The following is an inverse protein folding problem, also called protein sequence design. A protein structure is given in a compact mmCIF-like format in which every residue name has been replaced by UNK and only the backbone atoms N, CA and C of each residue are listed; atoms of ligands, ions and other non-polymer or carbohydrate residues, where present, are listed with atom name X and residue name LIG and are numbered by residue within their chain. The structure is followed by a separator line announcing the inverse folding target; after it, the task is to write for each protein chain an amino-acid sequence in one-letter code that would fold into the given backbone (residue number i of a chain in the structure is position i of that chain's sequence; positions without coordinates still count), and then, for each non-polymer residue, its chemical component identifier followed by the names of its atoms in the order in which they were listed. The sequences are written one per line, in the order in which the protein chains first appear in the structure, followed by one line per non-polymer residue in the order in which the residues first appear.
data_IF_121667581693
#
_entry.id   IF_121667581693
#
_cell.length_a   1.000
_cell.length_b   1.000
_cell.length_c   1.000
_cell.angle_alpha   90.00
_cell.angle_beta   90.00
_cell.angle_gamma   90.00
#
_symmetry.space_group_name_H-M   'P 1'
#
loop_
_entity.id
_entity.type
_entity.pdbx_description
1 polymer ?
#
# COMPACT_ATOMS: atom_id res chain seq x y z
N UNK A 1 37.97 -70.01 17.91
CA UNK A 1 38.32 -68.39 18.19
C UNK A 1 37.60 -67.93 17.16
N UNK A 2 36.28 -67.73 17.91
CA UNK A 2 34.65 -67.44 16.64
C UNK A 2 34.38 -66.13 16.93
N UNK A 3 34.81 -65.52 16.03
CA UNK A 3 33.74 -64.05 15.93
C UNK A 3 32.68 -63.64 15.49
N UNK A 4 32.40 -62.69 16.93
CA UNK A 4 31.29 -62.06 16.89
C UNK A 4 30.64 -61.26 16.09
N UNK A 5 29.74 -61.63 15.58
CA UNK A 5 29.16 -60.17 14.32
C UNK A 5 28.19 -59.95 15.23
N UNK A 6 28.52 -58.19 15.43
CA UNK A 6 27.74 -57.42 15.87
C UNK A 6 26.50 -56.81 14.83
N UNK A 7 25.77 -57.30 14.67
CA UNK A 7 24.65 -56.57 13.66
C UNK A 7 24.16 -55.38 14.05
N UNK A 8 24.86 -53.96 13.34
CA UNK A 8 23.89 -53.04 13.83
C UNK A 8 23.00 -52.90 12.87
N UNK A 9 21.62 -52.43 13.78
CA UNK A 9 20.28 -52.28 13.17
C UNK A 9 20.50 -50.98 12.99
N UNK A 10 20.20 -50.36 11.89
CA UNK A 10 20.21 -48.99 11.79
C UNK A 10 18.65 -48.95 11.81
N UNK A 11 18.32 -48.45 12.44
CA UNK A 11 16.83 -47.47 12.86
C UNK A 11 16.74 -46.59 12.03
N UNK A 12 16.17 -46.59 11.01
CA UNK A 12 15.61 -45.47 9.82
C UNK A 12 14.33 -44.43 10.42
N UNK A 13 14.81 -43.84 11.55
CA UNK A 13 13.70 -42.68 11.88
C UNK A 13 13.31 -41.76 10.73
N UNK A 14 12.29 -42.53 10.32
CA UNK A 14 11.72 -41.29 9.20
C UNK A 14 10.83 -40.68 10.01
N UNK A 15 11.15 -39.35 10.09
CA UNK A 15 10.52 -38.18 10.22
C UNK A 15 9.62 -38.04 9.53
N UNK A 16 8.61 -38.24 9.64
CA UNK A 16 7.21 -37.23 8.92
C UNK A 16 7.24 -35.99 9.27
N UNK A 17 7.80 -35.24 8.17
CA UNK A 17 7.55 -33.74 8.46
C UNK A 17 6.07 -33.44 8.54
N UNK A 18 5.44 -33.02 9.53
CA UNK A 18 4.13 -32.50 8.92
C UNK A 18 3.83 -31.22 7.91
N UNK A 19 3.32 -31.82 6.83
CA UNK A 19 3.50 -30.59 5.90
C UNK A 19 3.17 -29.08 6.43
N UNK A 20 4.22 -28.15 6.42
CA UNK A 20 4.15 -26.94 6.76
C UNK A 20 3.01 -26.08 5.54
N UNK A 21 2.07 -26.79 6.40
CA UNK A 21 0.98 -25.17 5.25
C UNK A 21 1.33 -23.87 5.61
N UNK A 22 1.87 -23.45 4.91
CA UNK A 22 2.17 -21.67 4.98
C UNK A 22 0.97 -21.33 5.44
N UNK A 23 0.63 -20.78 6.51
CA UNK A 23 -0.28 -20.12 7.34
C UNK A 23 -0.37 -18.68 6.55
N UNK A 24 0.00 -18.71 4.93
CA UNK A 24 -1.13 -17.25 4.51
C UNK A 24 -2.46 -17.13 4.58
N UNK A 25 -3.15 -17.26 5.51
CA UNK A 25 -4.71 -16.53 5.74
C UNK A 25 -5.17 -16.61 7.05
N UNK A 26 -4.79 -15.44 7.35
CA UNK A 26 -5.78 -14.80 9.08
C UNK A 26 -5.85 -13.42 9.43
N UNK A 27 -6.00 -12.70 7.66
CA UNK A 27 -6.10 -11.64 7.90
C UNK A 27 -7.51 -11.05 8.78
N UNK A 28 -7.00 -10.62 10.00
CA UNK A 28 -8.15 -10.46 10.62
C UNK A 28 -9.05 -9.76 10.06
N UNK A 29 -10.48 -10.28 9.76
CA UNK A 29 -11.35 -9.98 9.20
C UNK A 29 -11.46 -8.09 9.81
N UNK A 30 -11.55 -7.30 8.29
CA UNK A 30 -11.48 -5.76 8.94
C UNK A 30 -12.89 -5.26 9.25
N UNK A 31 -12.97 -4.55 10.35
CA UNK A 31 -14.72 -3.99 10.83
C UNK A 31 -15.11 -2.71 9.56
N UNK A 32 -14.50 -2.80 8.90
CA UNK A 32 -14.62 -1.80 7.86
C UNK A 32 -15.30 -2.81 6.66
N UNK A 33 -16.18 -2.26 6.20
CA UNK A 33 -17.14 -3.07 5.27
C UNK A 33 -16.72 -2.98 3.72
N UNK A 34 -15.76 -2.06 3.89
CA UNK A 34 -15.24 -1.72 2.29
C UNK A 34 -16.25 -1.55 0.88
N UNK A 35 -17.66 -0.68 1.18
CA UNK A 35 -18.47 -0.58 0.75
C UNK A 35 -18.41 1.39 0.82
N UNK A 36 -18.79 1.93 -0.66
CA UNK A 36 -19.30 3.13 -0.11
C UNK A 36 -18.13 4.13 -0.62
N UNK A 37 -17.39 4.24 0.69
CA UNK A 37 -16.47 5.85 0.33
C UNK A 37 -14.89 5.26 1.06
N UNK A 38 -13.81 5.72 0.87
CA UNK A 38 -12.79 5.56 1.60
C UNK A 38 -12.71 5.43 2.92
N UNK A 39 -13.92 5.93 3.87
CA UNK A 39 -14.04 5.63 5.02
C UNK A 39 -14.39 4.29 5.74
N UNK A 40 -15.13 3.76 5.08
CA UNK A 40 -15.35 2.43 5.03
C UNK A 40 -14.32 1.68 5.04
N UNK A 41 -12.78 1.95 4.95
CA UNK A 41 -11.67 1.07 4.29
C UNK A 41 -10.39 0.79 5.38
N UNK A 42 -9.38 0.07 5.13
CA UNK A 42 -8.08 0.38 6.04
C UNK A 42 -7.54 1.41 5.70
N UNK A 43 -8.04 1.97 4.48
CA UNK A 43 -7.13 3.29 4.08
C UNK A 43 -7.79 4.66 5.34
N UNK A 44 -8.77 4.17 5.73
CA UNK A 44 -9.21 5.58 6.95
C UNK A 44 -8.35 5.14 7.93
N UNK A 45 -7.29 6.11 8.08
CA UNK A 45 -6.54 6.41 8.73
C UNK A 45 -6.98 7.31 10.29
N UNK A 46 -7.89 7.69 10.29
CA UNK A 46 -8.63 8.15 11.98
C UNK A 46 -8.78 6.42 12.51
N UNK A 47 -9.33 5.39 11.84
CA UNK A 47 -9.58 4.39 12.79
C UNK A 47 -10.70 4.29 13.40
N UNK A 48 -11.52 4.97 12.65
CA UNK A 48 -12.85 5.38 13.44
C UNK A 48 -13.67 5.32 12.58
N UNK A 49 -14.41 4.50 12.69
CA UNK A 49 -16.20 4.41 12.04
C UNK A 49 -16.86 5.17 11.98
N UNK A 50 -17.75 5.76 10.91
CA UNK A 50 -18.95 6.39 11.23
C UNK A 50 -20.05 5.90 11.41
N UNK A 51 -20.77 4.62 11.48
CA UNK A 51 -20.92 3.94 12.07
C UNK A 51 -21.40 3.37 13.65
N UNK A 52 -21.55 3.59 14.27
CA UNK A 52 -21.59 3.43 15.35
C UNK A 52 -21.41 1.75 16.03
N UNK A 53 -20.37 1.21 16.62
CA UNK A 53 -20.35 0.19 17.63
C UNK A 53 -19.14 -1.26 17.33
N UNK A 54 -18.47 -0.33 16.12
CA UNK A 54 -17.70 -1.70 15.58
C UNK A 54 -16.35 -1.03 15.45
N UNK A 55 -15.83 0.07 16.25
CA UNK A 55 -14.62 0.99 16.03
C UNK A 55 -13.21 -0.71 16.14
N UNK A 56 -12.29 -0.44 15.11
CA UNK A 56 -11.07 -0.89 15.86
C UNK A 56 -10.50 -0.24 17.34
N UNK A 57 -9.88 -1.04 18.00
CA UNK A 57 -9.43 -0.16 19.26
C UNK A 57 -8.73 0.70 19.16
N UNK A 58 -9.15 1.84 17.99
CA UNK A 58 -8.33 2.91 18.06
C UNK A 58 -7.32 3.94 19.16
N UNK A 59 -8.18 3.85 19.78
CA UNK A 59 -7.39 4.51 21.44
C UNK A 59 -5.78 4.09 21.51
N UNK A 60 -5.86 2.56 21.31
CA UNK A 60 -4.48 1.88 21.40
C UNK A 60 -3.29 2.80 20.23
N UNK A 61 -3.95 3.31 18.64
CA UNK A 61 -3.37 4.06 18.39
C UNK A 61 -3.10 5.57 18.15
N UNK A 62 -3.92 6.09 19.61
CA UNK A 62 -3.46 7.41 19.47
C UNK A 62 -2.41 8.27 20.04
N UNK A 63 -1.37 7.40 20.50
CA UNK A 63 0.02 7.56 20.70
C UNK A 63 1.05 7.25 20.00
N UNK A 64 0.80 6.39 19.21
CA UNK A 64 1.76 6.19 17.85
C UNK A 64 1.01 6.87 16.86
N UNK A 65 -0.01 7.86 16.56
CA UNK A 65 -0.27 8.46 15.50
C UNK A 65 -1.78 9.49 15.96
N UNK A 66 -1.04 10.89 15.20
CA UNK A 66 -2.25 11.87 15.08
C UNK A 66 -3.30 11.23 14.58
N UNK A 67 -4.48 11.73 15.39
CA UNK A 67 -5.85 11.50 14.56
C UNK A 67 -6.35 13.18 14.33
N UNK A 68 -6.36 13.24 12.96
CA UNK A 68 -6.41 14.51 12.44
C UNK A 68 -8.24 15.15 12.24
N UNK A 69 -8.72 13.87 12.59
CA UNK A 69 -10.35 14.21 12.69
C UNK A 69 -11.41 14.10 10.97
N UNK A 70 -9.91 13.88 9.98
CA UNK A 70 -10.76 13.99 8.53
C UNK A 70 -10.16 12.87 7.72
N UNK A 71 -10.50 12.36 6.99
CA UNK A 71 -10.20 11.49 6.39
C UNK A 71 -9.43 11.30 5.32
N UNK A 72 -9.66 12.38 5.19
CA UNK A 72 -8.85 12.51 3.30
C UNK A 72 -7.54 13.46 3.69
N UNK A 73 -7.08 13.86 5.07
CA UNK A 73 -6.06 14.74 5.16
C UNK A 73 -4.58 13.99 5.60
N UNK A 74 -4.79 12.66 5.36
CA UNK A 74 -3.84 12.09 5.59
C UNK A 74 -3.19 11.84 3.92
N UNK A 75 -3.97 12.15 3.30
CA UNK A 75 -3.21 12.04 1.62
C UNK A 75 -3.57 13.40 1.11
N UNK A 76 -3.87 14.37 1.18
CA UNK A 76 -4.60 15.74 0.64
C UNK A 76 -4.91 16.60 1.62
N UNK A 77 -4.46 18.00 0.67
CA UNK A 77 -4.93 19.04 1.85
C UNK A 77 -5.43 19.84 0.52
N UNK A 78 -6.36 20.94 0.76
CA UNK A 78 -7.01 22.04 -0.03
C UNK A 78 -6.10 22.81 -0.19
N UNK A 79 -4.92 23.26 0.58
CA UNK A 79 -3.66 24.11 0.29
C UNK A 79 -2.59 23.78 0.68
N UNK A 80 -1.64 24.36 0.35
CA UNK A 80 0.01 24.18 1.06
C UNK A 80 0.44 22.62 1.32
N UNK A 81 0.10 21.99 -0.06
CA UNK A 81 0.62 20.70 -0.43
C UNK A 81 1.92 20.59 -0.86
N UNK A 82 2.69 19.45 -0.48
CA UNK A 82 3.94 18.94 -0.32
C UNK A 82 3.95 18.83 -2.47
N UNK A 83 5.08 19.67 -2.53
CA UNK A 83 5.18 19.83 -4.06
C UNK A 83 6.24 19.15 -4.20
N UNK A 84 6.84 18.66 -3.76
CA UNK A 84 8.31 17.43 -4.11
C UNK A 84 7.74 16.35 -5.41
N UNK A 85 6.68 16.43 -5.14
CA UNK A 85 6.14 15.56 -5.60
C UNK A 85 4.80 15.44 -6.46
N UNK A 86 4.34 15.48 -8.20
CA UNK A 86 3.90 15.51 -8.82
C UNK A 86 2.63 14.71 -8.77
N UNK A 87 1.42 15.04 -7.35
CA UNK A 87 0.30 14.52 -7.22
C UNK A 87 -0.84 15.35 -6.82
N UNK A 88 -2.27 15.74 -7.27
CA UNK A 88 -2.94 16.50 -6.30
C UNK A 88 -2.64 16.53 -5.44
N UNK A 89 -2.48 18.50 -5.05
CA UNK A 89 -2.50 18.72 -3.42
C UNK A 89 -2.32 17.68 -2.26
N UNK A 90 -0.94 16.78 -2.56
CA UNK A 90 -0.59 16.25 -1.91
C UNK A 90 -0.33 16.76 -0.41
N UNK A 91 -0.59 15.95 0.60
CA UNK A 91 -0.30 16.41 2.26
C UNK A 91 0.65 15.38 2.68
N UNK A 92 1.08 14.80 2.74
CA UNK A 92 1.95 13.65 3.36
C UNK A 92 3.44 14.36 2.85
N UNK A 93 4.73 13.76 4.04
CA UNK A 93 5.76 13.75 3.74
C UNK A 93 6.02 12.63 3.10
N UNK A 94 7.10 13.12 2.09
CA UNK A 94 7.76 12.60 0.60
C UNK A 94 9.19 11.94 0.84
N UNK A 95 9.67 10.75 1.79
CA UNK A 95 11.29 10.83 1.69
C UNK A 95 11.75 9.47 0.75
N UNK A 96 12.21 10.20 -0.80
CA UNK A 96 12.91 9.27 -1.15
C UNK A 96 14.11 8.06 -0.34
N UNK A 97 14.64 7.11 -0.62
CA UNK A 97 15.30 6.19 0.21
C UNK A 97 16.65 6.83 -0.58
N UNK A 98 17.82 6.75 0.26
CA UNK A 98 19.32 7.03 -0.44
C UNK A 98 19.39 5.83 -1.19
N UNK A 99 19.79 6.42 -2.60
CA UNK A 99 20.33 5.47 -3.73
C UNK A 99 19.00 5.19 -4.32
N UNK A 100 17.61 5.37 -3.95
CA UNK A 100 16.54 5.11 -4.66
C UNK A 100 15.56 3.65 -4.00
N UNK A 101 14.71 3.44 -4.34
CA UNK A 101 14.22 1.89 -4.53
C UNK A 101 15.19 0.55 -5.13
N UNK A 102 15.36 -0.64 -4.49
CA UNK A 102 15.56 -1.56 -5.16
C UNK A 102 14.55 -2.18 -5.52
N UNK A 103 14.85 -2.17 -7.15
CA UNK A 103 13.60 -2.84 -8.11
C UNK A 103 13.98 -4.32 -8.24
N UNK A 104 12.69 -5.05 -8.87
CA UNK A 104 12.62 -6.11 -9.48
C UNK A 104 13.28 -5.55 -11.11
N UNK A 105 14.19 -6.33 -11.21
CA UNK A 105 14.69 -6.71 -12.64
C UNK A 105 15.32 -7.38 -13.49
N UNK A 106 14.46 -8.59 -13.22
CA UNK A 106 14.63 -10.34 -13.72
C UNK A 106 14.61 -10.18 -15.60
N UNK A 107 15.05 -11.32 -15.71
CA UNK A 107 15.03 -11.19 -17.25
C UNK A 107 14.01 -11.70 -18.22
N UNK A 108 12.80 -12.01 -16.78
CA UNK A 108 11.33 -11.97 -17.52
C UNK A 108 10.37 -10.92 -17.83
N UNK A 109 11.17 -9.85 -17.87
CA UNK A 109 10.64 -8.27 -17.88
C UNK A 109 10.98 -8.33 -19.29
N UNK A 110 9.68 -7.66 -20.29
CA UNK A 110 10.00 -7.20 -21.36
C UNK A 110 10.12 -5.97 -21.96
N UNK A 111 9.61 -5.10 -20.54
CA UNK A 111 10.42 -3.41 -20.55
C UNK A 111 11.68 -3.32 -19.72
N UNK A 112 12.23 -1.96 -19.44
CA UNK A 112 13.07 -1.36 -19.07
C UNK A 112 12.46 -1.05 -17.84
N UNK A 113 13.11 -1.13 -16.59
CA UNK A 113 12.53 -0.44 -15.37
C UNK A 113 13.34 0.46 -14.61
N UNK A 114 12.64 1.79 -14.46
CA UNK A 114 12.86 2.88 -13.60
C UNK A 114 12.20 3.10 -12.53
N UNK A 115 12.98 3.92 -11.86
CA UNK A 115 12.14 4.41 -10.47
C UNK A 115 11.25 4.85 -9.93
N UNK A 116 10.21 4.50 -8.69
CA UNK A 116 8.99 4.48 -9.00
C UNK A 116 8.55 6.04 -9.15
N UNK A 117 7.68 6.38 -10.31
CA UNK A 117 6.67 7.42 -10.63
C UNK A 117 6.38 8.01 -8.95
N UNK A 118 5.81 9.30 -9.87
CA UNK A 118 4.76 10.06 -8.70
C UNK A 118 3.60 9.13 -8.07
N UNK A 119 3.25 8.21 -8.70
CA UNK A 119 1.80 7.60 -8.29
C UNK A 119 2.08 6.28 -7.64
N UNK A 120 3.29 6.06 -7.75
CA UNK A 120 3.87 4.90 -7.00
C UNK A 120 4.33 5.26 -5.71
N UNK A 121 5.25 6.95 -5.78
CA UNK A 121 5.50 7.48 -4.04
C UNK A 121 4.58 7.64 -3.24
N UNK A 122 3.13 8.17 -4.21
CA UNK A 122 2.24 8.26 -3.49
C UNK A 122 1.72 7.44 -2.57
N UNK A 123 1.50 5.95 -2.58
CA UNK A 123 1.43 4.58 -2.02
C UNK A 123 2.85 4.45 -1.33
N UNK A 124 4.04 4.25 -1.40
CA UNK A 124 5.17 4.48 -0.90
C UNK A 124 5.54 4.93 0.18
N UNK A 125 4.85 6.19 0.29
CA UNK A 125 4.85 7.55 1.55
C UNK A 125 4.35 7.20 2.62
N UNK A 126 3.68 6.30 2.75
CA UNK A 126 2.73 5.43 3.52
C UNK A 126 3.92 3.55 4.08
N UNK A 127 3.72 3.17 2.66
CA UNK A 127 4.14 1.98 2.82
C UNK A 127 5.34 2.01 2.93
N UNK A 128 6.58 2.41 2.56
CA UNK A 128 8.20 1.82 2.61
C UNK A 128 8.67 1.94 4.08
N UNK A 129 8.15 2.35 5.12
CA UNK A 129 8.52 2.33 6.28
C UNK A 129 9.11 3.77 6.50
N UNK A 130 9.34 4.70 5.89
CA UNK A 130 10.17 5.67 6.00
C UNK A 130 9.69 6.89 6.78
N UNK A 131 8.63 6.98 7.03
CA UNK A 131 8.08 8.00 7.36
C UNK A 131 6.89 7.24 8.53
N UNK A 132 6.32 8.44 9.29
CA UNK A 132 5.04 8.09 9.58
C UNK A 132 3.45 8.06 9.38
N UNK A 133 2.83 6.74 9.49
CA UNK A 133 1.73 7.19 9.14
C UNK A 133 0.66 8.22 9.22
N UNK A 134 1.16 8.98 10.14
CA UNK A 134 0.48 10.58 9.92
C UNK A 134 0.94 11.78 9.64
N UNK A 135 2.32 11.35 9.26
CA UNK A 135 3.42 12.50 9.07
C UNK A 135 2.40 13.58 7.59
N UNK A 136 2.34 14.28 7.76
CA UNK A 136 1.80 15.19 6.93
C UNK A 136 2.36 16.59 6.83
N UNK A 137 2.37 17.15 5.81
CA UNK A 137 2.64 18.24 5.98
C UNK A 137 1.94 19.81 6.12
N UNK A 138 0.84 19.43 6.09
CA UNK A 138 -0.42 20.85 6.60
C UNK A 138 -1.43 20.00 7.37
N UNK A 139 -1.28 20.09 8.86
CA UNK A 139 -2.56 19.84 9.47
C UNK A 139 -3.54 20.35 9.47
N UNK A 140 -4.82 20.36 9.72
CA UNK A 140 -6.20 20.99 9.59
C UNK A 140 -6.24 22.06 10.45
N UNK A 141 -7.15 23.15 9.68
CA UNK A 141 -6.65 24.54 10.17
C UNK A 141 -5.66 25.33 10.02
N UNK A 142 -5.48 26.34 10.80
CA UNK A 142 -4.72 27.70 10.44
C UNK A 142 -3.52 27.74 10.96
N UNK A 143 -2.33 28.23 10.31
CA UNK A 143 -0.92 28.25 10.95
C UNK A 143 -0.17 26.88 11.07
N UNK A 144 -0.50 25.50 10.02
CA UNK A 144 -0.55 23.86 11.04
C UNK A 144 0.12 23.48 9.22
N UNK A 145 0.81 24.07 8.98
CA UNK A 145 1.81 24.52 7.39
C UNK A 145 3.27 24.12 7.51
N UNK A 146 3.97 23.32 7.34
CA UNK A 146 5.65 23.62 7.27
C UNK A 146 6.14 22.78 6.17
N UNK A 147 7.09 23.43 5.27
CA UNK A 147 7.58 23.48 4.26
C UNK A 147 8.87 22.29 4.44
N UNK A 148 9.26 22.22 5.77
CA UNK A 148 10.70 21.41 5.96
C UNK A 148 10.35 19.63 6.17
N UNK A 149 8.61 20.09 6.25
CA UNK A 149 8.28 18.63 6.55
C UNK A 149 7.67 17.84 5.15
N UNK A 150 7.69 18.45 4.23
CA UNK A 150 7.33 17.84 2.56
C UNK A 150 8.73 16.30 2.38
N UNK A 151 9.93 16.76 3.19
CA UNK A 151 10.72 15.31 2.79
C UNK A 151 11.17 14.79 4.07
N UNK A 152 11.60 15.52 4.94
CA UNK A 152 11.70 15.20 6.32
C UNK A 152 10.61 15.15 7.07
N UNK A 153 10.22 14.24 8.35
CA UNK A 153 9.81 14.13 8.83
C UNK A 153 9.89 14.95 10.62
N UNK A 154 9.36 15.59 11.16
CA UNK A 154 9.57 16.47 12.20
C UNK A 154 8.48 16.30 13.07
N UNK A 155 8.70 15.87 14.05
CA UNK A 155 8.22 15.47 15.29
C UNK A 155 7.73 16.62 15.94
N UNK A 156 8.57 17.49 15.97
CA UNK A 156 8.02 18.61 17.11
C UNK A 156 7.02 19.40 16.04
N UNK A 157 7.09 18.94 14.86
CA UNK A 157 5.63 19.70 14.68
C UNK A 157 4.42 18.97 14.67
N UNK A 158 4.92 17.37 14.36
CA UNK A 158 3.68 16.69 14.39
C UNK A 158 3.06 17.18 15.50
N UNK A 159 4.12 17.19 17.02
CA UNK A 159 3.39 17.38 17.98
C UNK A 159 2.98 18.16 18.69
N UNK A 160 2.76 19.17 17.68
CA UNK A 160 2.22 20.72 17.81
C UNK A 160 0.46 20.60 17.65
N UNK A 161 -0.09 19.28 17.10
CA UNK A 161 -1.30 18.84 17.01
C UNK A 161 -1.92 18.78 18.55
N UNK A 162 -3.10 19.14 18.67
CA UNK A 162 -3.70 18.86 20.19
C UNK A 162 -4.09 17.81 20.16
N UNK A 163 -4.29 17.20 21.26
CA UNK A 163 -5.36 15.80 21.34
C UNK A 163 -6.44 16.23 21.17
N UNK A 164 -7.19 15.68 20.18
CA UNK A 164 -8.65 15.65 19.71
C UNK A 164 -9.54 15.11 21.01
N UNK A 165 -10.83 15.79 21.62
CA UNK A 165 -11.51 15.07 22.24
C UNK A 165 -11.50 13.63 22.35
N UNK A 166 -11.73 12.92 20.75
CA UNK A 166 -12.12 11.43 20.47
C UNK A 166 -10.68 10.91 21.18
N UNK A 167 -9.97 11.36 20.93
CA UNK A 167 -8.40 10.47 21.57
C UNK A 167 -7.87 10.17 23.23
N UNK A 168 -7.53 9.06 23.08
CA UNK A 168 -7.62 8.88 24.82
C UNK A 168 -5.84 9.50 25.27
N UNK A 169 -5.29 9.29 23.94
CA UNK A 169 -3.71 9.67 24.32
C UNK A 169 -3.07 11.02 23.30
N UNK A 170 -2.22 11.72 23.73
CA UNK A 170 -1.67 12.31 22.40
C UNK A 170 -0.58 11.63 22.14
N UNK A 171 -0.44 12.02 20.91
CA UNK A 171 0.31 10.87 19.74
C UNK A 171 1.98 11.98 20.10
N UNK A 172 2.69 11.15 20.44
CA UNK A 172 4.02 11.45 20.74
C UNK A 172 5.08 10.51 20.14
N UNK A 173 5.22 9.11 19.71
CA UNK A 173 5.90 8.73 18.99
C UNK A 173 5.98 8.34 17.04
N UNK A 174 4.71 8.53 16.39
CA UNK A 174 4.97 9.18 14.96
C UNK A 174 5.47 7.82 14.53
N UNK A 175 4.97 7.09 14.50
CA UNK A 175 5.86 5.70 14.37
C UNK A 175 5.69 5.30 12.40
N UNK A 176 5.98 4.30 11.63
CA UNK A 176 6.18 4.28 10.20
C UNK A 176 5.57 2.56 10.25
N UNK A 177 5.60 2.36 9.06
CA UNK A 177 5.05 0.70 8.66
C UNK A 177 6.43 0.03 9.04
N UNK A 178 7.05 -0.20 9.84
CA UNK A 178 8.45 -0.85 10.18
C UNK A 178 8.35 -1.72 11.21
N UNK A 179 10.04 -2.56 11.28
CA UNK A 179 9.74 -3.37 12.18
C UNK A 179 10.08 -2.54 13.90
N UNK A 180 10.19 -1.50 14.00
CA UNK A 180 10.75 -0.72 14.89
C UNK A 180 9.52 0.02 15.24
N UNK A 181 8.78 0.51 14.48
CA UNK A 181 7.61 1.05 14.31
C UNK A 181 6.09 0.67 14.27
N UNK A 182 5.40 0.74 13.56
CA UNK A 182 3.65 0.00 13.42
C UNK A 182 4.09 -1.64 13.49
N UNK A 183 5.02 -2.59 12.99
CA UNK A 183 5.26 -4.04 12.71
C UNK A 183 5.99 -4.43 14.01
N UNK A 184 6.01 -3.71 15.28
CA UNK A 184 6.40 -4.48 16.65
C UNK A 184 4.97 -4.60 17.52
N UNK A 185 3.72 -4.11 17.17
CA UNK A 185 2.94 -4.87 17.46
C UNK A 185 2.16 -5.21 16.48
N UNK A 186 1.98 -5.46 15.08
CA UNK A 186 1.35 -5.93 13.91
C UNK A 186 2.09 -6.58 12.88
N UNK A 187 2.78 -7.51 13.52
CA UNK A 187 3.28 -8.88 13.38
C UNK A 187 2.84 -10.19 13.39
N UNK A 188 3.28 -11.19 12.61
CA UNK A 188 2.84 -12.58 13.16
C UNK A 188 3.62 -13.07 14.28
N UNK A 189 2.86 -13.21 15.27
CA UNK A 189 3.13 -13.80 16.75
C UNK A 189 3.14 -12.55 17.69
N UNK A 190 3.07 -11.50 17.61
CA UNK A 190 2.79 -10.10 18.22
C UNK A 190 1.54 -9.93 18.35
N UNK A 191 0.44 -10.12 17.76
CA UNK A 191 -0.78 -9.43 17.23
C UNK A 191 -1.71 -9.66 19.05
N UNK A 192 -1.15 -9.17 19.47
CA UNK A 192 -2.49 -8.89 21.17
C UNK A 192 -3.14 -8.06 20.93
N UNK A 193 -4.50 -8.49 20.43
CA UNK A 193 -5.40 -7.73 20.16
C UNK A 193 -5.44 -7.33 18.81
N UNK A 194 -4.01 -7.06 18.01
CA UNK A 194 -3.94 -6.34 16.92
C UNK A 194 -3.95 -6.86 15.71
N UNK A 195 -4.29 -6.11 14.46
CA UNK A 195 -4.01 -6.72 12.83
C UNK A 195 -3.10 -7.21 12.40
N UNK A 196 -2.48 -8.24 12.18
CA UNK A 196 -1.13 -8.39 11.08
C UNK A 196 -1.76 -7.41 10.02
N UNK A 197 -0.56 -6.89 9.95
CA UNK A 197 -0.85 -5.66 7.71
C UNK A 197 1.01 -6.05 7.75
N UNK A 198 2.09 -6.88 8.36
CA UNK A 198 3.20 -7.11 7.72
C UNK A 198 3.26 -7.36 6.26
N UNK A 199 2.68 -8.11 5.50
CA UNK A 199 2.20 -8.19 4.08
C UNK A 199 2.17 -7.02 3.55
N UNK A 200 1.50 -5.76 3.98
CA UNK A 200 1.60 -4.26 3.42
C UNK A 200 2.51 -3.66 3.86
N UNK A 201 3.39 -4.06 4.47
CA UNK A 201 4.87 -2.95 5.07
C UNK A 201 5.85 -3.41 3.87
N UNK A 202 5.58 -2.48 2.65
CA UNK A 202 6.80 -2.59 1.41
C UNK A 202 8.16 -2.64 1.74
N UNK A 203 8.28 -1.69 2.11
CA UNK A 203 9.18 -1.02 2.48
C UNK A 203 9.96 -0.71 1.23
N UNK A 204 11.33 -0.22 1.02
CA UNK A 204 11.83 0.00 0.49
C UNK A 204 13.14 -0.73 -0.70
N UNK A 205 12.95 -1.93 -0.31
CA UNK A 205 12.89 -2.95 -1.52
C UNK A 205 12.08 -3.91 -1.68
N UNK A 206 12.28 -3.63 -2.91
CA UNK A 206 10.76 -3.56 -4.31
C UNK A 206 11.17 -5.34 -5.02
N UNK A 207 12.44 -5.75 -4.38
CA UNK A 207 13.16 -6.80 -5.85
C UNK A 207 12.33 -8.19 -5.65
N UNK A 208 11.31 -8.83 -4.52
CA UNK A 208 10.34 -9.58 -4.53
C UNK A 208 8.60 -8.71 -4.56
N UNK A 209 7.78 -7.52 -4.99
CA UNK A 209 7.31 -7.06 -5.13
C UNK A 209 6.99 -7.36 -6.81
N UNK A 210 5.45 -6.92 -7.42
CA UNK A 210 5.44 -7.14 -8.86
C UNK A 210 6.08 -6.08 -9.35
N UNK A 211 6.53 -5.77 -10.59
CA UNK A 211 7.15 -4.57 -11.27
C UNK A 211 7.01 -3.34 -11.22
N UNK A 212 7.23 -2.37 -10.52
CA UNK A 212 6.82 -0.91 -10.26
C UNK A 212 8.13 -0.38 -11.16
N UNK A 213 7.49 0.33 -11.95
CA UNK A 213 8.20 1.02 -13.09
C UNK A 213 8.90 0.74 -14.20
N UNK A 214 8.10 -0.76 -14.57
CA UNK A 214 8.46 -1.13 -15.97
C UNK A 214 7.77 -0.20 -17.21
N UNK A 215 8.51 0.29 -17.45
CA UNK A 215 8.08 0.85 -18.95
C UNK A 215 7.05 -0.24 -20.21
N UNK A 216 5.89 -0.32 -20.01
CA UNK A 216 5.14 -0.75 -21.24
C UNK A 216 5.33 -1.06 -22.38
N UNK A 217 5.92 -1.78 -22.88
CA UNK A 217 6.37 -2.67 -23.71
C UNK A 217 6.11 -2.28 -25.65
N UNK A 218 6.94 -2.71 -26.34
CA UNK A 218 6.22 -2.62 -27.80
C UNK A 218 6.39 -4.06 -28.07
N UNK A 219 5.16 -4.86 -29.01
CA UNK A 219 5.46 -6.46 -29.49
C UNK A 219 3.77 -6.96 -30.04
N UNK A 220 3.82 -8.32 -30.47
CA UNK A 220 2.64 -8.62 -30.67
C UNK A 220 1.54 -9.85 -29.20
N UNK A 221 2.57 -9.40 -28.08
CA UNK A 221 1.75 -10.00 -27.01
C UNK A 221 1.01 -9.44 -26.26
N UNK A 222 1.15 -7.96 -26.94
CA UNK A 222 0.67 -7.10 -25.79
C UNK A 222 -0.69 -6.53 -26.64
N UNK A 223 -1.88 -6.28 -25.73
CA UNK A 223 -3.35 -6.13 -25.92
C UNK A 223 -3.16 -4.37 -26.38
N UNK A 224 -3.52 -4.04 -27.85
CA UNK A 224 -3.32 -2.78 -28.24
C UNK A 224 -4.26 -2.42 -28.25
N UNK A 225 -5.22 -2.83 -27.56
CA UNK A 225 -6.70 -1.71 -27.05
C UNK A 225 -6.59 -0.72 -26.21
N UNK A 226 -5.55 0.29 -26.08
CA UNK A 226 -5.42 1.49 -25.08
C UNK A 226 -5.77 2.33 -25.81
N UNK A 227 -6.50 3.77 -25.00
CA UNK A 227 -6.30 4.74 -24.91
C UNK A 227 -5.62 5.87 -24.63
N UNK A 228 -4.87 6.91 -24.81
CA UNK A 228 -4.10 7.69 -24.46
C UNK A 228 -4.74 9.25 -24.09
N UNK A 229 -4.38 9.53 -22.67
CA UNK A 229 -5.18 11.23 -22.91
C UNK A 229 -4.15 12.01 -21.61
N UNK A 230 -3.41 12.70 -22.37
CA UNK A 230 -2.22 13.52 -21.38
C UNK A 230 -1.45 12.20 -21.11
N UNK A 231 -0.69 12.00 -19.64
CA UNK A 231 0.50 11.19 -18.74
C UNK A 231 -0.54 10.12 -18.79
N UNK A 232 -1.66 9.51 -19.08
CA UNK A 232 -1.94 8.03 -18.55
C UNK A 232 -2.51 7.65 -20.12
N UNK A 233 -2.08 6.31 -20.15
CA UNK A 233 -2.65 5.27 -20.97
C UNK A 233 -3.28 4.30 -20.44
N UNK A 234 -4.57 3.38 -20.90
CA UNK A 234 -5.09 2.89 -20.30
C UNK A 234 -6.42 1.96 -21.21
N UNK A 235 -6.32 1.09 -20.75
CA UNK A 235 -7.23 0.11 -21.64
C UNK A 235 -9.13 0.24 -21.60
N UNK A 236 -9.53 1.37 -22.66
CA UNK A 236 -10.81 2.43 -23.04
C UNK A 236 -11.92 0.79 -23.14
N UNK A 237 -12.54 0.49 -21.77
CA UNK A 237 -13.71 -0.80 -21.89
C UNK A 237 -14.36 -0.36 -22.42
N UNK A 238 -15.03 0.97 -22.19
CA UNK A 238 -16.65 1.16 -22.69
C UNK A 238 -16.61 2.28 -23.97
N UNK A 239 -15.75 2.71 -24.23
CA UNK A 239 -14.95 3.61 -25.65
C UNK A 239 -15.34 5.03 -25.48
N UNK A 240 -15.36 5.38 -24.50
CA UNK A 240 -15.69 7.31 -23.71
C UNK A 240 -14.42 7.92 -23.97
N UNK A 241 -13.31 7.07 -24.48
CA UNK A 241 -12.17 7.97 -24.39
C UNK A 241 -11.88 9.27 -22.65
N UNK A 242 -12.14 8.01 -21.88
CA UNK A 242 -11.56 9.04 -20.50
C UNK A 242 -10.98 7.52 -19.21
N UNK A 243 -10.18 7.44 -18.64
CA UNK A 243 -9.61 6.58 -17.33
C UNK A 243 -11.01 6.33 -16.59
N UNK A 244 -11.33 5.63 -16.73
CA UNK A 244 -12.30 4.99 -15.55
C UNK A 244 -12.12 4.24 -14.43
N UNK A 245 -12.37 4.52 -13.06
CA UNK A 245 -11.48 3.81 -11.98
C UNK A 245 -12.01 2.16 -12.19
N UNK A 246 -12.56 1.47 -12.91
CA UNK A 246 -12.06 -0.02 -13.47
C UNK A 246 -11.39 -0.18 -14.22
N UNK A 247 -10.52 0.55 -15.05
CA UNK A 247 -9.58 0.45 -15.97
C UNK A 247 -8.13 0.35 -15.61
N UNK A 248 -7.71 -0.93 -16.16
CA UNK A 248 -5.82 -0.77 -15.92
C UNK A 248 -5.45 0.42 -16.68
N UNK A 249 -4.13 0.98 -16.27
CA UNK A 249 -3.82 2.17 -16.82
C UNK A 249 -2.51 2.17 -16.68
N UNK A 250 -1.70 2.62 -16.82
CA UNK A 250 -0.11 3.38 -16.95
C UNK A 250 -0.06 4.84 -16.62
N UNK A 251 1.29 4.74 -16.51
CA UNK A 251 1.51 6.65 -16.35
C UNK A 251 3.00 7.15 -16.75
N UNK A 252 2.90 8.29 -17.64
CA UNK A 252 3.88 8.53 -18.03
C UNK A 252 4.63 9.96 -16.75
N UNK A 253 5.57 9.78 -16.33
CA UNK A 253 6.32 10.62 -15.25
C UNK A 253 7.56 11.26 -15.97
N UNK A 254 7.68 11.21 -17.30
CA UNK A 254 8.90 11.51 -18.13
C UNK A 254 9.38 11.06 -19.32
N UNK A 255 9.57 9.59 -19.06
CA UNK A 255 10.05 8.44 -19.40
C UNK A 255 9.30 7.73 -20.28
N UNK A 256 8.41 7.82 -20.80
CA UNK A 256 7.36 7.51 -21.45
C UNK A 256 6.11 6.50 -20.00
N UNK A 257 5.01 5.91 -20.76
CA UNK A 257 4.06 5.03 -19.88
C UNK A 257 4.50 3.67 -19.24
N UNK A 258 4.61 3.64 -18.00
CA UNK A 258 4.83 2.84 -17.43
C UNK A 258 3.99 2.32 -16.01
N UNK A 259 4.08 1.04 -15.66
CA UNK A 259 3.46 0.50 -14.39
C UNK A 259 3.78 0.75 -13.07
N UNK A 260 2.70 1.70 -12.58
CA UNK A 260 3.12 2.65 -11.52
C UNK A 260 2.05 1.36 -10.19
N UNK A 261 2.20 1.54 -9.42
CA UNK A 261 1.20 0.84 -8.41
C UNK A 261 -0.32 1.09 -8.68
N UNK A 262 -0.63 2.71 -9.21
CA UNK A 262 -1.66 2.99 -9.42
C UNK A 262 -2.34 2.37 -10.38
N UNK A 263 -1.64 2.06 -11.41
CA UNK A 263 -2.19 1.24 -12.91
C UNK A 263 -3.04 0.00 -12.36
N UNK A 264 -2.36 -0.59 -10.99
CA UNK A 264 -4.27 -1.83 -10.89
C UNK A 264 -4.85 -1.32 -9.36
N UNK A 265 -4.17 -0.64 -8.47
CA UNK A 265 -4.74 0.15 -7.56
C UNK A 265 -5.83 1.39 -7.72
N UNK A 266 -6.85 1.43 -7.28
CA UNK A 266 -7.47 2.59 -7.13
C UNK A 266 -7.51 3.48 -5.48
N UNK A 267 -6.81 3.97 -5.23
CA UNK A 267 -6.90 4.16 -3.31
C UNK A 267 -8.04 4.75 -3.10
N UNK A 268 -9.22 5.54 -4.04
CA UNK A 268 -10.34 5.81 -3.86
C UNK A 268 -11.41 4.53 -3.79
N UNK A 269 -10.94 3.30 -3.90
CA UNK A 269 -11.86 2.23 -4.48
C UNK A 269 -12.80 2.15 -5.47
N UNK A 270 -12.74 0.81 -6.03
CA UNK A 270 -13.96 0.30 -7.53
C UNK A 270 -14.68 0.06 -6.71
N UNK A 271 -16.04 0.11 -6.77
CA UNK A 271 -17.16 -0.48 -6.70
C UNK A 271 -17.05 -1.48 -7.22
N UNK A 272 -16.90 -2.92 -6.77
CA UNK A 272 -16.96 -3.88 -7.92
C UNK A 272 -18.25 -4.05 -8.67
N UNK A 273 -19.41 -3.52 -8.48
CA UNK A 273 -20.35 -3.72 -9.63
C UNK A 273 -21.69 -2.71 -9.49
N UNK A 274 -21.19 -1.53 -9.10
CA UNK A 274 -22.87 -0.62 -8.95
C UNK A 274 -22.70 0.02 -7.14
N UNK A 275 -23.91 0.54 -7.30
CA UNK A 275 -24.72 0.65 -6.05
C UNK A 275 -24.83 0.13 -4.65
N UNK A 276 -23.84 -0.13 -3.38
CA UNK A 276 -24.05 -0.91 -2.42
C UNK A 276 -23.20 -2.22 -2.91
N UNK A 277 -22.00 -2.11 -3.73
CA UNK A 277 -20.86 -3.60 -4.09
C UNK A 277 -19.34 -2.38 -3.31
N UNK A 278 -19.51 -4.22 -3.10
CA UNK A 278 -17.61 -3.73 -1.95
C UNK A 278 -16.68 -3.25 -3.03
N UNK A 279 -15.62 -2.72 -2.59
CA UNK A 279 -14.71 -2.76 -3.18
C UNK A 279 -13.86 -4.01 -3.71
N UNK A 280 -13.04 -4.03 -4.66
CA UNK A 280 -12.13 -5.10 -4.73
C UNK A 280 -10.83 -4.80 -3.54
N UNK A 281 -10.69 -6.45 -3.33
CA UNK A 281 -9.20 -6.56 -1.73
C UNK A 281 -8.11 -5.78 -2.51
N UNK A 282 -7.49 -5.20 -1.48
CA UNK A 282 -6.19 -4.22 -1.69
C UNK A 282 -6.77 -3.22 -2.75
N UNK A 283 -8.07 -2.50 -3.10
CA UNK A 283 -8.16 -1.45 -3.99
C UNK A 283 -8.29 -2.09 -5.61
N UNK A 284 -8.06 -3.12 -6.19
CA UNK A 284 -8.22 -3.55 -7.08
C UNK A 284 -8.94 -2.33 -8.06
N UNK A 285 -8.44 -2.15 -9.21
CA UNK A 285 -9.51 -1.67 -10.80
C UNK A 285 -9.87 -2.89 -10.73
N UNK A 286 -9.88 -4.04 -11.35
CA UNK A 286 -10.44 -5.29 -11.90
C UNK A 286 -9.89 -6.35 -11.27
N UNK A 287 -11.07 -7.07 -10.88
CA UNK A 287 -10.96 -9.13 -10.60
C UNK A 287 -9.51 -9.28 -10.79
N UNK A 288 -9.13 -10.07 -9.72
CA UNK A 288 -7.86 -10.98 -10.09
C UNK A 288 -8.20 -12.69 -10.57
N UNK A 289 -9.88 -12.41 -10.64
CA UNK A 289 -10.28 -13.53 -11.33
C UNK A 289 -10.12 -13.97 -12.67
N UNK A 290 -9.82 -15.38 -13.08
CA UNK A 290 -9.56 -15.96 -14.43
C UNK A 290 -8.15 -15.30 -14.76
N UNK A 291 -7.51 -14.62 -14.09
CA UNK A 291 -6.34 -14.12 -14.29
C UNK A 291 -6.57 -12.72 -15.55
N UNK A 292 -7.69 -12.31 -14.93
CA UNK A 292 -8.14 -10.50 -15.91
C UNK A 292 -7.26 -9.80 -15.93
N UNK A 293 -6.42 -9.07 -14.77
CA UNK A 293 -5.37 -8.78 -14.57
C UNK A 293 -4.50 -8.62 -15.55
N UNK A 294 -4.07 -10.18 -15.74
CA UNK A 294 -2.90 -10.50 -16.82
C UNK A 294 -3.14 -10.19 -18.20
N UNK A 295 -4.53 -10.29 -18.26
CA UNK A 295 -5.28 -11.03 -19.83
C UNK A 295 -5.75 -9.54 -20.73
N UNK A 296 -5.70 -8.35 -19.55
CA UNK A 296 -6.14 -7.19 -19.81
C UNK A 296 -4.87 -6.42 -20.67
N UNK A 297 -3.73 -6.94 -19.97
CA UNK A 297 -2.07 -6.30 -20.82
C UNK A 297 -1.69 -7.29 -22.27
N UNK A 298 -2.26 -8.37 -21.72
CA UNK A 298 -1.67 -9.69 -22.54
C UNK A 298 -2.73 -10.67 -23.83
N UNK A 299 -2.29 -10.76 -25.14
CA UNK A 299 -2.30 -11.39 -25.94
C UNK A 299 -1.94 -12.72 -25.70
N UNK A 300 -2.88 -13.54 -24.90
CA UNK A 300 -2.07 -14.83 -25.05
C UNK A 300 -2.86 -15.95 -26.26
#
# INVERSE_FOLDING_TARGET
MTKKKILSACLALATVLPAMDALSDGDVPTKFSNMGTISNTRHNLTQRDTTDGNQPAAEFMDFVRNDYMQVCVYCHTPHGANTTLAAPLWNRTNKTPTGGYTLYNQQSLSGTVTQPGPNSLTCLSCHDGQTAIDSIVNMPGSGGWNAAQMTTQDNTFLNTWPKPARAIAKATSHNALSPAGCLSCHSPGLENGATDFSVFAIGTDLSNDHPVGVKFPTGTDWNPNTTTKGSVKFFDTNGNSRPDKNELRFYDSGDGYEVECASCHDPHGVPSAGVGTKFLPTFLRVTPEGSTICLTCHVK
#
